data_IF_691267139355
#
_entry.id   IF_691267139355
#
_cell.length_a   1.000
_cell.length_b   1.000
_cell.length_c   1.000
_cell.angle_alpha   90.00
_cell.angle_beta   90.00
_cell.angle_gamma   90.00
#
_symmetry.space_group_name_H-M   'P 1'
#
loop_
_entity.id
_entity.type
_entity.pdbx_description
1 polymer ?
#
# COMPACT_ATOMS: atom_id res chain seq x y z
N UNK A 1 20.98 27.25 4.36
CA UNK A 1 19.93 26.96 5.41
C UNK A 1 19.12 26.25 4.01
N UNK A 2 18.99 24.95 4.19
CA UNK A 2 18.35 24.38 3.48
C UNK A 2 16.39 25.24 3.18
N UNK A 3 15.96 25.67 1.87
CA UNK A 3 15.01 26.27 1.23
C UNK A 3 13.77 25.40 1.51
N UNK A 4 12.76 26.01 2.46
CA UNK A 4 11.32 25.13 3.09
C UNK A 4 10.76 25.45 1.85
N UNK A 5 10.34 24.15 1.29
CA UNK A 5 9.11 23.65 0.52
C UNK A 5 7.90 23.88 1.50
N UNK A 6 6.79 24.87 0.83
CA UNK A 6 5.38 24.86 1.60
C UNK A 6 4.10 24.44 0.54
N UNK A 7 3.81 23.32 1.46
CA UNK A 7 2.72 22.46 0.86
C UNK A 7 1.81 22.83 1.76
N UNK A 8 0.71 23.38 0.59
CA UNK A 8 -0.62 23.79 1.15
C UNK A 8 -1.86 23.55 1.07
N UNK A 9 -1.87 22.13 0.30
CA UNK A 9 -2.65 21.53 -0.33
C UNK A 9 -3.13 20.03 0.53
N UNK A 10 -2.19 19.51 1.14
CA UNK A 10 -2.48 18.17 1.89
C UNK A 10 -1.63 18.72 3.77
N UNK A 11 -2.81 18.39 4.44
CA UNK A 11 -2.44 18.65 6.11
C UNK A 11 -1.74 17.73 6.07
N UNK A 12 -1.23 16.44 5.60
CA UNK A 12 -0.56 15.27 6.39
C UNK A 12 0.70 15.46 5.62
N UNK A 13 1.21 15.96 4.85
CA UNK A 13 2.07 16.37 3.73
C UNK A 13 2.77 17.57 4.91
N UNK A 14 1.86 18.16 5.23
CA UNK A 14 1.92 19.31 5.44
C UNK A 14 3.03 19.48 7.30
N UNK A 15 2.24 18.27 7.63
CA UNK A 15 2.63 18.24 9.39
C UNK A 15 3.61 17.03 8.77
N UNK A 16 4.22 15.79 7.95
CA UNK A 16 5.28 15.73 7.60
C UNK A 16 6.35 16.56 7.31
N UNK A 17 6.15 17.59 6.55
CA UNK A 17 7.07 18.50 6.00
C UNK A 17 7.70 19.51 7.85
N UNK A 18 6.77 19.57 8.45
CA UNK A 18 6.88 20.25 9.36
C UNK A 18 7.43 19.31 10.56
N UNK A 19 7.66 17.64 10.71
CA UNK A 19 8.52 17.31 11.41
C UNK A 19 9.67 17.06 10.61
N UNK A 20 9.56 16.86 9.41
CA UNK A 20 11.22 16.68 8.93
C UNK A 20 12.36 17.56 8.91
N UNK A 21 11.24 19.10 8.56
CA UNK A 21 12.10 20.15 8.86
C UNK A 21 12.84 19.59 10.55
N UNK A 22 11.67 19.31 11.69
CA UNK A 22 12.08 19.66 12.61
C UNK A 22 13.36 18.57 13.56
N UNK A 23 13.45 17.58 12.17
CA UNK A 23 14.63 16.56 12.63
C UNK A 23 15.58 16.89 11.52
N UNK A 24 15.34 16.21 10.37
CA UNK A 24 16.22 16.64 9.14
C UNK A 24 17.26 17.57 9.02
N UNK A 25 17.03 18.47 9.38
CA UNK A 25 17.31 20.30 9.41
C UNK A 25 18.32 20.28 9.73
N UNK A 26 18.58 19.49 10.84
CA UNK A 26 19.20 19.57 12.01
C UNK A 26 21.12 18.11 12.01
N UNK A 27 20.57 17.79 10.85
CA UNK A 27 21.49 16.35 11.11
C UNK A 27 21.82 15.89 9.32
N UNK A 28 22.63 15.62 9.00
CA UNK A 28 23.34 15.10 7.10
C UNK A 28 22.32 14.60 7.09
N UNK A 29 21.54 13.25 7.28
CA UNK A 29 20.81 12.09 7.08
C UNK A 29 20.26 11.89 8.56
N UNK A 30 18.99 11.17 8.60
CA UNK A 30 18.13 9.96 9.79
C UNK A 30 18.95 8.93 9.31
N UNK A 31 19.22 8.25 10.24
CA UNK A 31 19.49 6.59 10.25
C UNK A 31 17.45 5.87 9.93
N UNK A 32 17.27 5.11 9.66
CA UNK A 32 15.98 4.67 9.43
C UNK A 32 16.26 3.03 9.69
N UNK A 33 15.93 1.91 10.58
CA UNK A 33 16.04 1.19 11.10
C UNK A 33 15.07 0.27 10.54
N UNK A 34 14.68 -0.54 9.42
CA UNK A 34 13.95 -1.60 8.84
C UNK A 34 13.85 -3.10 9.24
N UNK A 35 13.72 -3.35 10.72
CA UNK A 35 13.17 -4.62 11.27
C UNK A 35 12.68 -5.48 10.11
N UNK A 36 12.89 -6.47 9.67
CA UNK A 36 12.59 -7.69 9.09
C UNK A 36 12.15 -7.11 7.70
N UNK A 37 13.19 -5.98 6.68
CA UNK A 37 12.57 -5.45 5.40
C UNK A 37 12.23 -6.25 4.81
N UNK A 38 11.58 -6.00 3.43
CA UNK A 38 10.92 -6.28 1.89
C UNK A 38 10.97 -8.02 1.53
N UNK A 39 12.20 -8.28 2.65
CA UNK A 39 13.41 -9.93 1.69
C UNK A 39 13.70 -10.23 3.67
N UNK A 40 13.11 -9.57 4.52
CA UNK A 40 13.20 -10.88 5.41
C UNK A 40 14.51 -10.37 6.55
N UNK A 41 15.45 -9.42 6.04
CA UNK A 41 16.35 -8.86 6.63
C UNK A 41 16.59 -7.63 7.46
N UNK A 42 17.22 -7.49 7.92
CA UNK A 42 16.97 -6.42 8.89
C UNK A 42 17.98 -5.28 8.06
N UNK A 43 17.85 -4.32 8.09
CA UNK A 43 18.35 -3.20 7.22
C UNK A 43 18.53 -2.13 7.32
N UNK A 44 18.95 -1.06 6.84
CA UNK A 44 19.01 0.20 7.57
C UNK A 44 19.15 1.53 5.87
N UNK A 45 18.51 2.17 6.19
CA UNK A 45 17.87 3.25 5.33
C UNK A 45 18.82 4.35 5.85
N UNK A 46 19.56 5.59 4.64
CA UNK A 46 19.60 6.72 5.71
C UNK A 46 19.13 7.59 4.55
N UNK A 47 17.80 8.64 5.37
CA UNK A 47 17.35 9.50 4.86
C UNK A 47 17.65 10.84 4.96
N UNK A 48 18.33 11.21 3.73
CA UNK A 48 18.44 12.97 3.80
C UNK A 48 17.41 13.78 2.87
N UNK A 49 17.86 15.32 3.14
CA UNK A 49 16.74 16.60 3.03
C UNK A 49 16.10 16.05 1.20
N UNK A 50 16.58 15.64 0.35
CA UNK A 50 16.52 15.82 -1.02
C UNK A 50 15.95 14.41 -1.28
N UNK A 51 15.97 13.36 -0.05
CA UNK A 51 14.69 11.98 -0.49
C UNK A 51 13.86 12.84 0.10
N UNK A 52 13.44 13.77 1.40
CA UNK A 52 12.39 14.15 1.77
C UNK A 52 11.80 14.84 0.90
N UNK A 53 12.81 15.90 0.04
CA UNK A 53 12.30 16.62 -0.91
C UNK A 53 11.38 16.60 -2.29
N UNK A 54 11.94 15.26 -2.23
CA UNK A 54 11.38 14.16 -3.56
C UNK A 54 10.15 13.51 -3.23
N UNK A 55 9.57 13.38 -1.75
CA UNK A 55 8.41 12.45 -1.21
C UNK A 55 7.54 14.04 -1.29
N UNK A 56 7.98 15.43 -1.07
CA UNK A 56 6.88 16.65 -0.61
C UNK A 56 6.88 16.92 -2.15
N UNK A 57 7.46 16.69 -3.28
CA UNK A 57 7.31 17.53 -4.47
C UNK A 57 7.04 16.11 -5.44
N UNK A 58 6.97 14.88 -5.26
CA UNK A 58 6.65 14.36 -6.14
C UNK A 58 8.05 14.03 -7.34
N UNK A 59 8.71 15.30 -7.77
CA UNK A 59 9.57 14.90 -8.89
C UNK A 59 10.14 13.83 -9.43
N UNK A 60 10.53 12.96 -8.39
CA UNK A 60 11.83 11.78 -9.22
C UNK A 60 11.77 10.95 -8.12
N UNK A 61 11.19 9.50 -8.06
CA UNK A 61 11.15 8.58 -6.94
C UNK A 61 12.44 8.01 -7.23
N UNK A 62 13.26 8.65 -6.31
CA UNK A 62 14.33 7.49 -6.08
C UNK A 62 14.14 6.20 -5.16
N UNK A 63 15.24 5.61 -5.01
CA UNK A 63 14.96 4.14 -4.21
C UNK A 63 14.70 4.21 -2.76
N UNK A 64 15.43 5.52 -2.18
CA UNK A 64 14.84 5.98 -0.57
C UNK A 64 13.56 6.32 -0.25
N UNK A 65 13.21 6.81 -1.27
CA UNK A 65 11.54 7.51 -1.39
C UNK A 65 10.42 6.33 -1.52
N UNK A 66 11.00 5.63 -2.66
CA UNK A 66 10.30 4.00 -2.26
C UNK A 66 10.13 3.07 -1.81
N UNK A 67 11.60 2.99 -0.61
CA UNK A 67 11.70 2.37 0.64
C UNK A 67 10.79 2.94 1.90
N UNK A 68 10.71 4.08 1.71
CA UNK A 68 9.73 5.01 2.86
C UNK A 68 8.44 4.90 2.66
N UNK A 69 7.79 5.00 1.24
CA UNK A 69 6.55 4.45 0.65
C UNK A 69 6.22 3.16 1.18
N UNK A 70 7.58 1.97 0.78
CA UNK A 70 6.82 1.00 0.67
C UNK A 70 7.41 0.72 2.48
N UNK A 71 7.71 1.40 3.37
CA UNK A 71 7.49 1.18 4.88
C UNK A 71 6.19 1.79 5.29
N UNK A 72 5.28 1.89 4.81
CA UNK A 72 3.42 2.40 4.84
C UNK A 72 3.28 0.77 4.73
N UNK A 73 2.38 1.05 5.51
CA UNK A 73 1.15 0.00 5.07
C UNK A 73 -0.16 -0.11 4.13
N UNK A 74 0.50 -1.56 3.16
CA UNK A 74 -0.46 -1.74 2.09
C UNK A 74 -1.26 -2.84 2.37
N UNK A 75 -2.29 -1.69 1.79
CA UNK A 75 -3.97 -2.37 1.59
C UNK A 75 -4.66 -2.91 0.12
N UNK A 76 -5.57 -3.34 0.20
CA UNK A 76 -5.94 -3.85 -1.60
C UNK A 76 -7.43 -3.28 -1.08
N UNK A 77 -8.02 -2.73 -2.45
CA UNK A 77 -9.31 -2.36 -2.84
C UNK A 77 -9.58 -3.28 -3.92
N UNK A 78 -10.65 -4.26 -3.73
CA UNK A 78 -10.65 -4.61 -5.12
C UNK A 78 -12.65 -4.71 -5.62
N UNK A 79 -12.89 -3.56 -6.70
CA UNK A 79 -13.81 -3.05 -7.37
C UNK A 79 -14.58 -4.33 -7.85
N UNK A 80 -15.90 -4.65 -7.14
CA UNK A 80 -16.76 -4.98 -8.31
C UNK A 80 -17.83 -4.29 -8.79
N UNK A 81 -17.59 -3.66 -9.89
CA UNK A 81 -18.56 -2.64 -10.95
C UNK A 81 -20.12 -3.45 -10.85
N UNK A 82 -20.16 -5.03 -11.29
CA UNK A 82 -21.64 -5.23 -11.45
C UNK A 82 -22.57 -5.19 -10.49
N UNK A 83 -21.34 -5.30 -8.75
CA UNK A 83 -22.31 -5.25 -7.65
C UNK A 83 -22.46 -3.65 -6.92
N UNK A 84 -21.29 -3.05 -7.39
CA UNK A 84 -21.18 -1.22 -6.68
C UNK A 84 -20.37 -2.05 -5.50
N UNK A 85 -20.14 -3.06 -5.46
CA UNK A 85 -19.12 -3.58 -4.14
C UNK A 85 -17.42 -3.49 -3.75
N UNK A 86 -16.83 -2.57 -3.20
CA UNK A 86 -15.69 -2.56 -2.48
C UNK A 86 -15.08 -3.27 -1.67
N UNK A 87 -14.61 -4.69 -2.02
CA UNK A 87 -13.92 -5.42 -1.36
C UNK A 87 -12.60 -4.65 -0.44
N UNK A 88 -12.23 -4.59 0.44
CA UNK A 88 -10.98 -4.30 1.09
C UNK A 88 -10.81 -4.99 2.43
N UNK A 89 -9.10 -5.47 1.49
CA UNK A 89 -8.63 -6.93 2.57
C UNK A 89 -7.04 -6.01 3.39
N UNK A 90 -7.29 -6.33 4.27
CA UNK A 90 -6.27 -5.41 5.13
C UNK A 90 -5.09 -6.09 6.29
N UNK A 91 -4.12 -6.84 5.87
CA UNK A 91 -2.97 -8.05 6.58
C UNK A 91 -2.75 -7.79 8.35
N UNK A 92 -2.66 -6.03 8.43
CA UNK A 92 -2.76 -6.00 9.17
C UNK A 92 -4.39 -6.22 10.32
N UNK A 93 -5.48 -5.94 9.90
CA UNK A 93 -7.01 -6.54 10.54
C UNK A 93 -6.68 -5.24 11.38
N UNK A 94 -7.25 -4.11 10.98
CA UNK A 94 -7.46 -3.04 11.86
C UNK A 94 -8.71 -2.77 11.71
N UNK A 95 -9.50 -3.28 11.40
CA UNK A 95 -11.35 -3.56 11.55
C UNK A 95 -11.88 -2.26 10.70
N UNK A 96 -10.81 -1.40 10.72
CA UNK A 96 -10.90 -0.03 10.11
C UNK A 96 -10.95 0.53 8.31
N UNK A 97 -11.54 0.49 7.38
CA UNK A 97 -11.38 0.87 6.66
C UNK A 97 -10.35 2.54 6.50
N UNK A 98 -9.32 2.04 5.42
CA UNK A 98 -8.49 3.31 5.12
C UNK A 98 -9.51 4.84 4.32
N UNK A 99 -10.26 5.73 5.32
CA UNK A 99 -10.78 6.37 5.31
C UNK A 99 -10.22 7.47 4.04
N UNK A 100 -8.65 7.94 3.65
CA UNK A 100 -9.02 8.26 2.59
C UNK A 100 -8.60 8.11 1.35
N UNK A 101 -8.33 6.38 1.47
CA UNK A 101 -8.41 5.17 0.16
C UNK A 101 -10.27 5.34 -0.20
N UNK A 102 -10.75 5.45 0.59
CA UNK A 102 -12.26 4.75 0.83
C UNK A 102 -13.09 6.01 0.25
N UNK A 103 -12.24 7.40 0.27
CA UNK A 103 -12.84 8.75 0.04
C UNK A 103 -12.44 8.86 -1.58
N UNK A 104 -11.01 8.35 -1.66
CA UNK A 104 -10.69 8.59 -3.22
C UNK A 104 -11.50 7.45 -4.09
N UNK A 105 -11.76 6.42 -3.86
CA UNK A 105 -12.61 5.21 -4.71
C UNK A 105 -13.92 5.88 -4.33
N UNK A 106 -14.61 5.85 -3.68
CA UNK A 106 -16.20 6.65 -3.35
C UNK A 106 -16.21 7.99 -4.69
N UNK A 107 -15.42 8.94 -4.47
CA UNK A 107 -14.77 9.88 -5.43
C UNK A 107 -14.81 9.54 -6.91
N UNK A 108 -14.32 8.57 -6.98
CA UNK A 108 -13.68 8.05 -8.09
C UNK A 108 -14.69 7.59 -8.98
N UNK A 109 -15.72 6.80 -8.67
CA UNK A 109 -16.81 5.97 -8.58
C UNK A 109 -18.02 7.14 -9.23
N UNK A 110 -18.20 8.35 -8.12
CA UNK A 110 -19.12 9.70 -8.66
C UNK A 110 -18.57 10.25 -10.00
N UNK A 111 -17.47 10.01 -10.78
CA UNK A 111 -16.83 10.83 -11.36
C UNK A 111 -17.15 9.76 -12.64
N UNK A 112 -17.03 8.72 -12.18
CA UNK A 112 -17.20 7.54 -13.30
C UNK A 112 -18.86 7.34 -13.82
N UNK A 113 -19.78 7.81 -12.84
CA UNK A 113 -20.87 7.84 -13.07
C UNK A 113 -21.35 8.83 -13.80
N UNK A 114 -20.83 10.67 -13.51
CA UNK A 114 -21.07 11.26 -14.55
C UNK A 114 -20.79 11.08 -15.85
N UNK A 115 -19.45 10.72 -16.16
CA UNK A 115 -18.65 10.41 -17.43
C UNK A 115 -19.55 9.61 -18.10
N UNK A 116 -20.64 8.27 -18.02
CA UNK A 116 -21.19 7.36 -18.32
C UNK A 116 -22.50 7.49 -18.36
N UNK A 117 -23.26 9.36 -18.42
CA UNK A 117 -24.35 9.26 -18.70
C UNK A 117 -25.48 8.39 -17.86
N UNK A 118 -24.79 7.77 -16.60
CA UNK A 118 -25.68 6.80 -15.50
C UNK A 118 -26.29 7.74 -14.79
N UNK A 119 -27.20 8.30 -14.45
CA UNK A 119 -28.32 8.64 -13.60
C UNK A 119 -28.54 7.69 -12.78
N UNK A 120 -27.81 7.05 -12.38
CA UNK A 120 -27.25 6.02 -10.99
C UNK A 120 -26.18 6.49 -9.72
N UNK A 121 -27.73 7.17 -8.83
CA UNK A 121 -26.83 7.21 -7.45
C UNK A 121 -25.68 6.22 -6.78
N UNK A 122 -24.91 6.32 -7.41
CA UNK A 122 -23.63 4.77 -7.23
C UNK A 122 -23.07 5.41 -5.28
N UNK A 123 -23.48 4.47 -4.41
CA UNK A 123 -23.22 4.72 -3.40
C UNK A 123 -22.35 3.02 -3.18
N UNK A 124 -21.53 2.83 -3.06
CA UNK A 124 -20.40 1.64 -3.40
C UNK A 124 -20.64 1.02 -1.38
N UNK A 125 -20.88 -0.08 -1.93
CA UNK A 125 -21.18 -1.06 -0.80
C UNK A 125 -19.47 -1.27 -0.33
N UNK A 126 -18.98 -0.73 0.64
CA UNK A 126 -17.74 -1.38 1.48
C UNK A 126 -17.49 -2.81 2.56
N UNK A 127 -16.87 -3.32 1.69
CA UNK A 127 -17.16 -5.14 2.99
C UNK A 127 -15.66 -5.25 3.11
N UNK A 128 -15.17 -5.21 4.34
CA UNK A 128 -14.07 -5.63 4.98
C UNK A 128 -14.00 -7.16 5.10
N UNK A 129 -13.19 -7.44 4.15
CA UNK A 129 -13.30 -9.00 3.83
C UNK A 129 -12.24 -10.11 4.72
N UNK A 130 -12.79 -10.89 5.03
CA UNK A 130 -11.66 -11.45 6.01
C UNK A 130 -10.73 -12.44 5.73
N UNK A 131 -9.02 -11.77 6.09
CA UNK A 131 -8.12 -11.97 5.53
C UNK A 131 -7.04 -12.44 6.19
N UNK A 132 -6.34 -13.82 5.86
CA UNK A 132 -5.25 -13.97 6.29
C UNK A 132 -3.83 -12.91 7.20
N UNK A 133 -3.93 -12.90 8.39
CA UNK A 133 -3.51 -11.80 9.07
C UNK A 133 -1.75 -11.63 8.97
N UNK A 134 -0.87 -10.84 9.01
CA UNK A 134 0.34 -10.64 9.31
C UNK A 134 0.87 -10.64 10.99
N UNK A 135 1.88 -11.70 11.24
CA UNK A 135 2.62 -11.50 12.55
C UNK A 135 3.23 -9.90 12.84
N UNK A 136 3.99 -9.28 11.38
CA UNK A 136 5.01 -8.20 11.42
C UNK A 136 4.24 -7.26 10.84
N UNK A 137 5.19 -5.99 10.57
CA UNK A 137 4.70 -4.94 10.11
C UNK A 137 5.31 -4.50 8.41
N UNK A 138 5.93 -5.23 8.15
CA UNK A 138 6.60 -5.60 6.57
C UNK A 138 6.03 -6.21 5.68
N UNK A 139 5.55 -7.45 5.94
CA UNK A 139 4.70 -8.19 5.33
C UNK A 139 3.77 -7.54 4.00
N UNK A 140 3.21 -7.03 4.69
CA UNK A 140 1.58 -6.04 3.81
C UNK A 140 1.73 -6.43 2.38
N UNK A 141 2.95 -6.12 1.85
CA UNK A 141 3.21 -5.96 0.57
C UNK A 141 2.74 -7.26 -0.33
N UNK A 142 3.82 -8.26 0.44
CA UNK A 142 3.48 -9.86 -0.14
C UNK A 142 2.20 -10.63 0.52
N UNK A 143 1.44 -10.39 1.64
CA UNK A 143 0.07 -10.37 1.83
C UNK A 143 -1.02 -9.71 0.62
N UNK A 144 -0.53 -8.74 0.18
CA UNK A 144 -1.32 -7.77 -1.20
C UNK A 144 -1.40 -8.68 -2.32
N UNK A 145 0.09 -9.21 -2.54
CA UNK A 145 0.31 -9.58 -3.89
C UNK A 145 -0.20 -11.82 -3.17
N UNK A 146 -0.10 -12.12 -2.71
CA UNK A 146 -1.29 -12.99 -2.48
C UNK A 146 -2.36 -13.38 -2.27
N UNK A 147 -2.98 -12.03 -1.83
CA UNK A 147 -4.64 -11.61 -2.11
C UNK A 147 -4.65 -11.74 -3.82
N UNK A 148 -4.05 -11.01 -4.38
CA UNK A 148 -4.12 -10.43 -5.58
C UNK A 148 -4.13 -12.07 -6.66
N UNK A 149 -2.92 -13.22 -6.52
CA UNK A 149 -2.88 -14.49 -6.96
C UNK A 149 -4.26 -14.86 -6.57
N UNK A 150 -4.84 -15.02 -5.56
CA UNK A 150 -5.77 -15.98 -5.49
C UNK A 150 -6.89 -15.17 -5.59
N UNK A 151 -6.92 -14.31 -6.06
CA UNK A 151 -8.58 -13.54 -6.45
C UNK A 151 -8.39 -13.77 -8.19
N UNK A 152 -7.08 -13.97 -8.72
CA UNK A 152 -6.86 -14.23 -10.20
C UNK A 152 -6.93 -16.04 -10.67
N UNK A 153 -7.15 -16.03 -9.98
CA UNK A 153 -7.09 -17.67 -9.50
C UNK A 153 -8.43 -18.29 -9.50
N UNK A 154 -8.79 -17.84 -8.56
CA UNK A 154 -10.47 -18.41 -7.86
C UNK A 154 -11.26 -17.07 -8.36
N UNK A 155 -11.19 -16.07 -9.06
CA UNK A 155 -12.19 -14.78 -9.44
C UNK A 155 -12.57 -14.21 -7.43
N UNK A 156 -13.33 -13.84 -8.07
CA UNK A 156 -14.41 -12.67 -7.15
C UNK A 156 -14.76 -13.52 -6.20
N UNK A 157 -15.36 -14.82 -6.20
CA UNK A 157 -16.17 -15.82 -5.71
C UNK A 157 -15.59 -15.85 -4.08
N UNK A 158 -13.89 -15.90 -3.78
CA UNK A 158 -13.17 -16.14 -2.92
C UNK A 158 -13.34 -15.39 -2.02
N UNK A 159 -13.97 -13.73 -2.33
CA UNK A 159 -13.60 -12.82 -1.33
C UNK A 159 -15.27 -12.75 -1.20
N UNK A 160 -16.45 -13.08 -1.72
CA UNK A 160 -18.07 -13.68 -1.31
C UNK A 160 -17.60 -14.43 -0.27
N UNK A 161 -17.41 -15.52 -0.21
CA UNK A 161 -17.14 -16.41 0.71
C UNK A 161 -16.02 -16.67 1.89
N UNK A 162 -15.69 -15.40 2.10
CA UNK A 162 -14.67 -15.34 3.32
C UNK A 162 -13.46 -15.99 2.66
N UNK A 163 -13.28 -16.50 1.75
CA UNK A 163 -12.13 -18.07 1.71
C UNK A 163 -11.12 -17.74 0.88
N UNK A 164 -10.38 -16.38 1.25
CA UNK A 164 -9.25 -15.74 1.05
C UNK A 164 -8.46 -16.03 2.13
N UNK A 165 -7.28 -17.42 1.77
CA UNK A 165 -6.14 -18.13 2.47
C UNK A 165 -6.46 -19.38 2.57
N UNK A 166 -7.86 -19.40 1.93
CA UNK A 166 -8.48 -20.89 2.23
C UNK A 166 -9.01 -21.62 4.24
N UNK A 167 -9.67 -20.37 4.29
CA UNK A 167 -10.02 -20.79 5.54
C UNK A 167 -8.73 -20.32 6.51
N UNK A 168 -7.24 -19.76 6.67
CA UNK A 168 -6.36 -19.76 6.81
C UNK A 168 -5.89 -18.46 7.86
N UNK A 169 -6.07 -18.57 9.24
CA UNK A 169 -5.89 -17.38 9.86
C UNK A 169 -4.62 -16.39 9.32
N UNK A 170 -3.79 -17.09 9.14
CA UNK A 170 -1.95 -16.27 9.05
C UNK A 170 -1.85 -17.24 7.55
N UNK A 171 -0.86 -16.66 6.73
CA UNK A 171 -0.38 -17.39 5.69
C UNK A 171 1.08 -17.92 6.58
N UNK A 172 1.37 -19.40 5.79
CA UNK A 172 2.80 -19.84 6.18
C UNK A 172 3.80 -19.36 5.77
N UNK A 173 4.92 -19.38 5.87
CA UNK A 173 6.43 -18.64 5.59
C UNK A 173 6.70 -19.41 4.34
N UNK A 174 5.61 -20.79 3.89
CA UNK A 174 5.85 -21.70 2.77
C UNK A 174 5.06 -20.55 1.62
N UNK A 175 3.65 -19.98 1.75
CA UNK A 175 2.97 -19.48 1.61
C UNK A 175 3.48 -18.19 0.65
N UNK A 176 3.92 -17.37 1.77
CA UNK A 176 4.81 -15.93 1.06
C UNK A 176 6.20 -16.31 0.47
N UNK A 177 6.62 -17.28 0.94
CA UNK A 177 8.44 -17.95 -0.03
C UNK A 177 7.83 -17.78 -1.23
N UNK A 178 6.65 -18.95 -2.10
CA UNK A 178 6.42 -19.12 -3.09
C UNK A 178 6.28 -17.34 -3.87
N UNK A 179 5.61 -16.58 -2.87
CA UNK A 179 5.44 -15.27 -4.10
C UNK A 179 6.66 -14.40 -3.63
N UNK A 180 7.50 -15.04 -3.24
CA UNK A 180 8.76 -13.65 -2.84
C UNK A 180 9.92 -14.66 -4.33
N UNK A 181 9.96 -15.74 -4.57
CA UNK A 181 10.72 -16.63 -5.74
C UNK A 181 9.94 -16.43 -6.88
N UNK A 182 8.31 -16.11 -7.17
CA UNK A 182 7.96 -15.89 -8.18
C UNK A 182 8.16 -14.50 -8.60
N UNK A 183 8.50 -13.42 -7.59
CA UNK A 183 8.64 -12.01 -7.73
C UNK A 183 9.73 -11.88 -8.46
N UNK A 184 10.90 -12.83 -7.60
CA UNK A 184 12.29 -12.62 -8.05
C UNK A 184 12.44 -13.05 -9.52
N UNK A 185 11.76 -14.48 -9.74
CA UNK A 185 11.91 -15.07 -11.33
C UNK A 185 11.62 -13.85 -12.31
N UNK A 186 10.42 -12.94 -12.00
CA UNK A 186 10.04 -12.55 -12.88
C UNK A 186 10.81 -11.20 -13.00
N UNK A 187 11.28 -10.38 -12.24
CA UNK A 187 12.30 -9.18 -11.56
C UNK A 187 13.66 -9.71 -12.72
N UNK A 188 14.27 -11.06 -12.14
CA UNK A 188 15.45 -10.85 -13.10
C UNK A 188 15.39 -11.19 -14.24
N UNK A 189 14.00 -11.41 -14.97
CA UNK A 189 13.97 -11.67 -16.27
C UNK A 189 14.25 -10.26 -16.94
N UNK A 190 13.82 -9.50 -16.27
CA UNK A 190 14.72 -7.93 -17.19
C UNK A 190 15.95 -8.00 -16.84
N UNK A 191 16.40 -8.06 -16.19
CA UNK A 191 17.82 -7.70 -15.33
C UNK A 191 19.08 -8.69 -16.67
N UNK A 192 18.81 -9.44 -16.29
CA UNK A 192 19.39 -10.64 -17.69
C UNK A 192 19.13 -10.42 -19.28
N UNK A 193 18.29 -9.69 -19.47
CA UNK A 193 17.88 -9.27 -21.11
C UNK A 193 18.41 -8.45 -21.37
#
# INVERSE_FOLDING_TARGET
MKKRIRIEKSSILKMTAMMADGQVTKVDSIKVQSENNLFGYDSYTYLDWDDFKAVLTMDELIGAVIVSYMIRHWVLGVLDMKSDTCYYLDSLSSGNFNMQLKQIVDSAMVLYTTQSGSNKRVKLNWVNVTCPTQPGSTECGYYMLRFMKEIVEEGIEVLVKDNIGDGKAEYTTADIDEIREEWSTFVTGFIYR
#
